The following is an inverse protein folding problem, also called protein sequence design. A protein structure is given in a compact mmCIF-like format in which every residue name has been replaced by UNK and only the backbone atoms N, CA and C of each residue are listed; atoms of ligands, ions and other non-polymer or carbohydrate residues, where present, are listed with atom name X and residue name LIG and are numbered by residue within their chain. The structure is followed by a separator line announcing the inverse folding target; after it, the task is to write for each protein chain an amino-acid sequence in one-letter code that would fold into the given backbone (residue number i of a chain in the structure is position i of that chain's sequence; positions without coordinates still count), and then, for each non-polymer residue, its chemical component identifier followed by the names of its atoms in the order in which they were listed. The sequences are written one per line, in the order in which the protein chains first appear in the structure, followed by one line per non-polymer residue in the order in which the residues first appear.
data_IF_141492883226
#
_entry.id   IF_141492883226
#
_cell.length_a   1.000
_cell.length_b   1.000
_cell.length_c   1.000
_cell.angle_alpha   90.00
_cell.angle_beta   90.00
_cell.angle_gamma   90.00
#
_symmetry.space_group_name_H-M   'P 1'
#
loop_
_entity.id
_entity.type
_entity.pdbx_description
1 polymer ?
#
# COMPACT_ATOMS: atom_id res chain seq x y z
N UNK A 1 -0.35 -13.80 7.07
CA UNK A 1 -0.60 -12.15 7.50
C UNK A 1 -1.95 -12.28 6.31
N UNK A 2 -2.49 -11.36 7.22
CA UNK A 2 -4.61 -11.73 7.04
C UNK A 2 -4.88 -12.90 7.73
N UNK A 3 -4.57 -12.95 8.59
CA UNK A 3 -5.51 -13.91 9.67
C UNK A 3 -6.50 -13.43 10.42
N UNK A 4 -6.23 -12.28 11.01
CA UNK A 4 -6.72 -11.48 12.00
C UNK A 4 -7.33 -10.31 11.47
N UNK A 5 -8.23 -9.90 10.53
CA UNK A 5 -9.10 -9.02 10.06
C UNK A 5 -10.53 -9.95 9.78
N UNK A 6 -11.30 -9.51 10.42
CA UNK A 6 -13.33 -9.92 10.79
C UNK A 6 -13.68 -9.64 9.66
N UNK A 7 -13.25 -8.98 8.65
CA UNK A 7 -13.96 -8.65 6.92
C UNK A 7 -14.09 -9.33 6.27
N UNK A 8 -15.41 -9.64 5.56
CA UNK A 8 -15.84 -11.10 4.38
C UNK A 8 -15.29 -10.06 3.20
N UNK A 9 -14.63 -9.02 3.00
CA UNK A 9 -14.28 -8.15 2.13
C UNK A 9 -13.49 -7.01 2.53
N UNK A 10 -12.06 -7.11 1.72
CA UNK A 10 -11.24 -5.60 1.96
C UNK A 10 -11.18 -5.07 0.78
N UNK A 11 -11.15 -3.26 0.77
CA UNK A 11 -11.21 -2.71 -0.08
C UNK A 11 -9.64 -2.02 -0.26
N UNK A 12 -8.34 -2.42 -1.48
CA UNK A 12 -7.24 -2.31 -1.05
C UNK A 12 -6.85 -1.21 -1.96
N UNK A 13 -6.53 -0.43 -1.39
CA UNK A 13 -5.99 0.98 -1.85
C UNK A 13 -4.53 1.35 -1.41
N UNK A 14 -4.11 1.50 -2.94
CA UNK A 14 -2.27 1.09 -2.91
C UNK A 14 -1.79 2.71 -3.52
N UNK A 15 -1.16 3.40 -2.71
CA UNK A 15 -0.39 4.38 -3.74
C UNK A 15 1.03 4.29 -3.80
N UNK A 16 1.27 4.41 -5.01
CA UNK A 16 3.11 3.90 -5.60
C UNK A 16 3.51 5.22 -5.10
N UNK A 17 2.83 6.18 -4.93
CA UNK A 17 3.76 7.54 -4.51
C UNK A 17 2.74 8.60 -3.37
N UNK A 18 3.69 8.63 -2.54
CA UNK A 18 3.17 10.00 -1.03
C UNK A 18 4.58 10.18 -0.74
N UNK A 19 4.64 11.69 -1.62
CA UNK A 19 5.86 12.44 -1.58
C UNK A 19 5.33 14.21 -0.58
N UNK A 20 6.23 14.56 -0.25
CA UNK A 20 6.26 16.31 0.07
C UNK A 20 7.56 16.49 -1.09
N UNK A 21 7.58 17.70 -1.51
CA UNK A 21 8.99 18.03 -2.32
C UNK A 21 9.34 19.24 -1.09
N UNK A 22 10.05 18.56 -0.11
CA UNK A 22 11.40 19.83 0.57
C UNK A 22 12.79 19.17 0.21
N UNK A 23 13.25 19.81 -0.66
CA UNK A 23 14.80 19.52 -0.86
C UNK A 23 15.81 18.85 -0.01
N UNK A 24 15.75 17.41 -0.73
CA UNK A 24 17.08 16.85 -0.49
C UNK A 24 17.31 15.62 -1.29
N UNK A 25 17.97 15.40 -2.23
CA UNK A 25 18.64 13.57 -3.01
C UNK A 25 17.06 13.02 -3.55
N UNK A 26 16.78 12.59 -4.63
CA UNK A 26 16.25 11.81 -5.39
C UNK A 26 14.96 11.99 -4.10
N UNK A 27 13.82 11.36 -5.56
CA UNK A 27 12.14 11.13 -4.80
C UNK A 27 12.52 9.65 -4.10
N UNK A 28 12.78 9.72 -2.68
CA UNK A 28 12.18 8.73 -2.32
C UNK A 28 11.05 8.65 -2.14
N UNK A 29 10.02 7.71 -3.15
CA UNK A 29 9.01 7.64 -3.28
C UNK A 29 8.53 6.59 -2.60
N UNK A 30 7.84 6.70 -1.16
CA UNK A 30 7.50 6.02 -0.03
C UNK A 30 5.90 5.31 -0.67
N UNK A 31 5.75 4.24 -1.11
CA UNK A 31 4.37 3.33 -1.03
C UNK A 31 3.21 3.26 -0.19
N UNK A 32 2.31 2.89 0.02
CA UNK A 32 1.63 3.19 0.91
C UNK A 32 0.65 2.03 0.78
N UNK A 33 0.51 1.01 0.99
CA UNK A 33 -1.17 0.34 1.28
C UNK A 33 -2.05 0.33 2.19
N UNK A 34 -3.01 0.89 1.69
CA UNK A 34 -4.20 1.28 2.82
C UNK A 34 -5.25 0.17 2.68
N UNK A 35 -6.14 -0.96 3.87
CA UNK A 35 -6.42 -1.82 3.67
C UNK A 35 -7.80 -0.95 4.43
N UNK A 36 -8.96 -1.02 3.71
CA UNK A 36 -10.09 -0.70 4.45
C UNK A 36 -11.27 -2.26 4.19
N UNK A 37 -12.36 -1.71 5.10
CA UNK A 37 -13.29 -2.84 5.11
C UNK A 37 -14.31 -2.66 3.61
N UNK A 38 -14.39 -3.20 2.91
CA UNK A 38 -15.22 -3.33 1.85
C UNK A 38 -16.74 -3.13 1.66
N UNK A 39 -17.25 -3.59 3.11
CA UNK A 39 -18.84 -2.93 3.01
C UNK A 39 -19.08 -1.39 3.30
N UNK A 40 -18.04 -0.86 4.00
CA UNK A 40 -17.72 0.75 4.50
C UNK A 40 -17.34 1.40 2.67
N UNK A 41 -16.32 1.00 2.30
CA UNK A 41 -15.76 1.15 0.89
C UNK A 41 -16.15 0.21 -0.84
N UNK A 42 -17.23 1.35 -1.74
CA UNK A 42 -17.90 1.01 -2.67
C UNK A 42 -16.91 1.07 -3.91
N UNK A 43 -15.99 1.84 -4.26
CA UNK A 43 -14.66 2.71 -5.00
C UNK A 43 -13.51 2.48 -4.33
N UNK A 44 -12.99 1.82 -4.98
CA UNK A 44 -11.44 2.03 -4.71
C UNK A 44 -10.88 3.08 -5.33
N UNK A 45 -11.06 3.48 -6.56
CA UNK A 45 -10.66 4.50 -7.09
C UNK A 45 -10.90 5.84 -6.25
N UNK A 46 -11.99 6.08 -5.77
CA UNK A 46 -12.59 6.89 -5.33
C UNK A 46 -12.42 7.21 -4.14
N UNK A 47 -12.26 6.36 -3.22
CA UNK A 47 -11.69 7.15 -2.01
C UNK A 47 -9.87 7.18 -2.73
N UNK A 48 -9.47 6.16 -3.54
CA UNK A 48 -7.82 6.78 -3.31
C UNK A 48 -7.99 7.87 -3.78
N UNK A 49 -8.48 9.03 -4.61
CA UNK A 49 -8.34 9.84 -5.09
C UNK A 49 -8.39 11.24 -3.37
N UNK A 50 -9.85 10.36 -2.67
CA UNK A 50 -10.10 11.29 -1.49
C UNK A 50 -8.93 11.13 -0.79
N UNK A 51 -8.18 10.29 -0.31
CA UNK A 51 -7.14 9.99 0.60
C UNK A 51 -6.22 10.93 -0.34
N UNK A 52 -5.65 11.26 -1.64
CA UNK A 52 -4.65 11.83 -2.13
C UNK A 52 -5.33 13.47 -2.45
N UNK A 53 -6.02 13.61 -2.26
CA UNK A 53 -6.68 15.30 -2.14
C UNK A 53 -6.37 15.89 -0.96
N UNK A 54 -6.59 14.91 0.10
CA UNK A 54 -6.35 15.07 1.84
C UNK A 54 -4.84 15.22 1.77
N UNK A 55 -4.13 13.88 2.01
CA UNK A 55 -2.76 14.37 1.32
C UNK A 55 -1.92 15.69 0.97
N UNK A 56 -2.38 16.16 0.00
CA UNK A 56 -2.06 17.71 -0.36
C UNK A 56 -3.04 18.39 0.12
N UNK A 57 -4.04 18.41 0.88
CA UNK A 57 -4.28 19.41 1.56
C UNK A 57 -3.41 19.43 2.96
N UNK A 58 -3.48 18.36 3.04
CA UNK A 58 -2.46 18.84 5.01
C UNK A 58 -0.75 18.89 4.63
N UNK A 59 -0.36 18.45 3.25
CA UNK A 59 0.72 19.28 2.90
C UNK A 59 0.80 20.63 2.58
N UNK A 60 -0.45 21.43 2.57
CA UNK A 60 -0.54 23.02 2.08
C UNK A 60 -0.08 23.08 0.65
N UNK A 61 -0.46 21.41 -0.56
CA UNK A 61 0.01 21.82 -1.38
C UNK A 61 1.60 21.72 -1.67
N UNK A 62 2.12 21.26 -1.02
CA UNK A 62 3.56 20.63 -1.48
C UNK A 62 3.86 18.89 -1.32
N UNK A 63 2.70 18.58 -1.44
CA UNK A 63 2.83 17.11 -1.14
C UNK A 63 2.23 16.53 -2.32
N UNK A 64 2.65 15.55 -2.98
CA UNK A 64 2.09 14.79 -4.23
C UNK A 64 1.46 13.09 -4.03
N UNK A 65 0.71 13.29 -4.80
CA UNK A 65 0.43 11.69 -4.70
C UNK A 65 0.12 10.85 -6.10
N UNK A 66 -0.03 9.22 -6.23
CA UNK A 66 0.04 9.07 -7.57
C UNK A 66 -0.97 7.46 -6.39
N UNK A 67 -1.98 7.12 -7.51
CA UNK A 67 -2.45 6.14 -7.23
C UNK A 67 -2.72 4.96 -8.46
N UNK A 68 -2.23 4.10 -7.50
CA UNK A 68 -2.43 2.70 -8.87
C UNK A 68 -3.56 2.26 -8.97
N UNK A 69 -4.80 2.63 -8.43
CA UNK A 69 -6.25 2.35 -8.18
C UNK A 69 -6.72 3.20 -9.83
N UNK A 70 -5.79 4.58 -10.06
CA UNK A 70 -6.21 5.11 -11.35
C UNK A 70 -5.88 3.89 -12.77
N UNK A 71 -5.01 3.58 -12.57
CA UNK A 71 -4.17 2.85 -13.63
C UNK A 71 -4.60 1.29 -13.88
N UNK A 72 -5.23 0.42 -12.50
CA UNK A 72 -5.06 -0.77 -12.29
C UNK A 72 -5.36 -2.08 -13.72
N UNK A 73 -6.33 -1.20 -14.57
CA UNK A 73 -6.31 -1.83 -15.74
C UNK A 73 -4.98 -2.42 -16.89
N UNK A 74 -4.24 -1.44 -16.33
CA UNK A 74 -2.48 -1.87 -16.83
C UNK A 74 -1.55 -3.26 -16.20
N UNK A 75 -2.79 -3.52 -15.34
CA UNK A 75 -1.95 -5.20 -14.61
C UNK A 75 -2.58 -5.85 -14.69
N UNK A 76 -3.79 -6.20 -15.88
CA UNK A 76 -4.20 -7.08 -16.37
C UNK A 76 -4.99 -8.32 -15.32
N UNK A 77 -4.12 -9.68 -15.95
CA UNK A 77 -4.71 -10.32 -14.44
C UNK A 77 -3.38 -10.81 -13.18
N UNK A 78 -2.83 -9.91 -13.34
CA UNK A 78 -1.76 -10.14 -12.28
C UNK A 78 -2.42 -8.67 -11.21
N UNK A 79 -3.67 -7.62 -11.43
CA UNK A 79 -3.98 -6.84 -10.30
C UNK A 79 -4.27 -7.72 -8.76
N UNK A 80 -3.43 -6.87 -8.33
CA UNK A 80 -3.37 -7.22 -6.34
C UNK A 80 -4.07 -6.06 -5.93
N UNK A 81 -5.04 -5.02 -6.50
CA UNK A 81 -5.31 -3.78 -5.39
C UNK A 81 -7.38 -3.80 -6.44
N UNK A 82 -7.94 -3.13 -5.23
CA UNK A 82 -9.36 -3.08 -5.18
C UNK A 82 -9.90 -3.85 -4.27
N UNK A 83 -11.09 -4.25 -4.43
CA UNK A 83 -12.24 -5.20 -3.99
C UNK A 83 -11.81 -6.34 -3.90
N UNK A 84 -11.06 -7.03 -3.28
CA UNK A 84 -10.30 -8.11 -2.72
C UNK A 84 -11.21 -8.72 -1.67
N UNK A 85 -12.32 -10.26 -2.05
CA UNK A 85 -12.63 -11.40 -1.44
C UNK A 85 -12.39 -11.81 -0.65
N UNK A 86 -12.22 -12.33 0.64
CA UNK A 86 -11.30 -13.23 1.39
C UNK A 86 -11.66 -14.51 1.01
N UNK A 87 -12.53 -15.04 0.28
CA UNK A 87 -12.06 -16.69 -0.15
C UNK A 87 -11.96 -16.44 -1.55
N UNK A 88 -11.52 -15.61 -2.08
CA UNK A 88 -10.72 -15.17 -3.12
C UNK A 88 -8.92 -15.75 -3.29
N UNK A 89 -8.86 -17.22 -3.47
CA UNK A 89 -7.53 -17.39 -2.93
C UNK A 89 -6.75 -16.57 -4.05
N UNK A 90 -7.16 -16.61 -5.35
CA UNK A 90 -6.38 -16.43 -6.21
C UNK A 90 -6.03 -14.74 -6.12
N UNK A 91 -6.92 -14.11 -6.24
CA UNK A 91 -6.82 -13.03 -5.75
C UNK A 91 -5.66 -12.37 -4.62
N UNK A 92 -5.84 -13.21 -3.62
CA UNK A 92 -5.13 -13.05 -2.38
C UNK A 92 -3.86 -13.16 -2.46
N UNK A 93 -3.26 -13.94 -3.70
CA UNK A 93 -2.04 -14.14 -3.84
C UNK A 93 -1.32 -13.44 -4.44
N UNK A 94 -2.30 -12.87 -5.88
CA UNK A 94 -1.82 -11.49 -6.12
C UNK A 94 -1.70 -9.83 -5.17
N UNK A 95 -2.43 -10.09 -3.99
CA UNK A 95 -2.41 -9.07 -2.92
C UNK A 95 -0.95 -9.12 -2.69
N UNK A 96 -0.76 -10.34 -2.14
CA UNK A 96 0.71 -10.35 -1.51
C UNK A 96 1.94 -10.55 -2.38
N UNK A 97 1.96 -10.65 -3.40
CA UNK A 97 3.01 -9.83 -4.41
C UNK A 97 2.89 -8.52 -4.94
N UNK A 98 1.75 -7.44 -4.98
CA UNK A 98 1.55 -6.24 -4.91
C UNK A 98 2.07 -5.79 -3.43
N UNK A 99 2.03 -6.57 -2.28
CA UNK A 99 2.57 -5.89 -1.04
C UNK A 99 3.78 -6.02 -0.89
N UNK A 100 4.93 -6.69 -2.13
CA UNK A 100 6.53 -7.10 -2.38
C UNK A 100 6.66 -5.78 -2.47
N UNK A 101 6.20 -5.32 -3.44
CA UNK A 101 6.48 -3.49 -3.93
C UNK A 101 6.48 -2.55 -2.80
N UNK A 102 5.96 -3.04 -1.75
CA UNK A 102 6.58 -2.02 -0.55
C UNK A 102 7.69 -2.06 -0.12
N UNK A 103 8.39 -3.31 -0.20
CA UNK A 103 9.50 -3.67 0.76
C UNK A 103 11.04 -3.45 0.07
N UNK A 104 10.95 -2.31 -0.97
CA UNK A 104 12.42 -1.75 -1.89
C UNK A 104 13.30 -1.98 -0.85
N UNK A 105 14.23 -2.67 -1.17
CA UNK A 105 15.56 -2.52 -0.32
C UNK A 105 16.29 -1.28 -0.11
N UNK A 106 15.66 -0.24 -1.30
CA UNK A 106 16.07 1.28 -1.14
C UNK A 106 15.00 2.18 -0.31
N UNK A 107 14.22 1.90 0.26
CA UNK A 107 13.68 2.56 0.90
C UNK A 107 13.91 2.48 2.84
N UNK A 108 14.45 3.44 2.93
CA UNK A 108 14.91 3.69 4.71
C UNK A 108 13.77 4.36 5.43
N UNK A 109 13.16 3.65 6.42
CA UNK A 109 12.29 4.25 7.20
C UNK A 109 13.00 5.52 8.14
N UNK A 110 13.26 6.52 8.29
CA UNK A 110 13.46 7.91 8.29
C UNK A 110 13.52 8.03 9.60
N UNK A 111 12.42 8.05 10.08
CA UNK A 111 11.04 7.82 11.29
C UNK A 111 10.08 7.53 11.00
N UNK A 112 10.05 6.42 12.73
CA UNK A 112 9.18 5.75 13.28
C UNK A 112 8.04 6.44 14.35
N UNK A 113 6.62 6.61 13.40
CA UNK A 113 5.99 7.22 14.34
C UNK A 113 5.50 6.26 15.64
N UNK A 114 4.74 7.18 16.48
CA UNK A 114 4.41 6.79 18.02
C UNK A 114 2.95 5.74 17.86
N UNK A 115 3.63 4.14 17.67
CA UNK A 115 2.65 3.34 17.41
C UNK A 115 2.73 2.62 16.67
N UNK A 116 3.89 2.67 16.16
CA UNK A 116 3.81 2.26 14.33
C UNK A 116 4.61 1.20 14.43
N UNK A 117 3.89 0.02 13.65
CA UNK A 117 4.80 -1.85 14.02
C UNK A 117 6.07 -1.92 12.72
N UNK A 118 7.08 -1.96 12.73
CA UNK A 118 7.58 -2.37 11.82
C UNK A 118 7.86 -3.79 11.37
N UNK A 119 7.74 -3.97 10.18
CA UNK A 119 7.51 -5.65 9.65
C UNK A 119 8.75 -5.24 8.95
N UNK A 120 9.92 -6.81 8.79
CA UNK A 120 10.70 -6.91 8.31
C UNK A 120 11.11 -8.14 7.94
N UNK A 121 11.81 -8.67 6.65
CA UNK A 121 11.99 -9.82 6.68
C UNK A 121 13.30 -10.55 7.00
N UNK A 122 12.91 -11.41 8.14
CA UNK A 122 13.69 -12.05 9.12
C UNK A 122 14.30 -12.78 8.08
N UNK A 123 16.00 -12.74 8.28
CA UNK A 123 16.80 -13.68 7.49
C UNK A 123 16.80 -14.41 8.90
N UNK A 124 16.41 -15.90 8.56
CA UNK A 124 16.70 -17.30 9.49
C UNK A 124 18.06 -17.67 8.58
N UNK A 125 18.85 -16.85 9.90
CA UNK A 125 20.36 -17.95 9.11
C UNK A 125 20.06 -19.83 9.55
N UNK A 126 20.51 -20.40 7.99
CA UNK A 126 19.96 -21.55 9.04
C UNK A 126 21.41 -21.93 9.27
N UNK A 127 21.60 -22.86 10.24
CA UNK A 127 23.15 -23.24 10.63
C UNK A 127 23.33 -24.21 9.90
N UNK A 128 24.39 -23.98 8.93
CA UNK A 128 25.22 -25.13 8.13
C UNK A 128 25.53 -26.48 9.10
N UNK A 129 24.90 -27.92 9.24
CA UNK A 129 25.48 -28.82 9.97
C UNK A 129 26.66 -29.23 9.68
#
# INVERSE_FOLDING_TARGET
MIKELAWEQATLTFYDCFGIDHYLLAPLVDPALLILGGAEVRSDFYKAQQIGELWEQLTAGRGYYYSCNAEKDQYGDEVGIGTIRRDDIQARTKVVKAMHYLTKDTQYLHLKPARAKAFRTGCIRRSTA
#
